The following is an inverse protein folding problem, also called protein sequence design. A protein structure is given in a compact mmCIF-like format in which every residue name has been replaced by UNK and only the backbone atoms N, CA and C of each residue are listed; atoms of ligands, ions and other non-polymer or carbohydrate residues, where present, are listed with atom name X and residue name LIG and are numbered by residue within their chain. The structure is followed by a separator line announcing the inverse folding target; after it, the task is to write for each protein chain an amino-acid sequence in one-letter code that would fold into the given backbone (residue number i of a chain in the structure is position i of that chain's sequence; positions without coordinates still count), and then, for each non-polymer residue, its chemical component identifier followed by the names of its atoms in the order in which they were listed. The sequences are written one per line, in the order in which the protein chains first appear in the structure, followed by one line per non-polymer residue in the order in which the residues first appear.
data_IF_626759944600
#
_entry.id   IF_626759944600
#
_cell.length_a   1.000
_cell.length_b   1.000
_cell.length_c   1.000
_cell.angle_alpha   90.00
_cell.angle_beta   90.00
_cell.angle_gamma   90.00
#
_symmetry.space_group_name_H-M   'P 1'
#
loop_
_entity.id
_entity.type
_entity.pdbx_description
1 polymer ?
#
# COMPACT_ATOMS: atom_id res chain seq x y z
N UNK A 1 -4.14 -85.50 -29.06
CA UNK A 1 -2.80 -84.11 -28.82
C UNK A 1 -3.18 -83.05 -29.92
N UNK A 2 -3.70 -82.07 -29.81
CA UNK A 2 -3.47 -80.65 -30.59
C UNK A 2 -3.49 -79.67 -29.84
N UNK A 3 -2.13 -79.32 -29.38
CA UNK A 3 -1.88 -77.75 -28.77
C UNK A 3 -2.18 -76.84 -29.95
N UNK A 4 -1.68 -75.71 -29.37
CA UNK A 4 -1.65 -73.90 -29.38
C UNK A 4 -2.49 -73.54 -30.70
N UNK A 5 -2.43 -72.76 -30.47
CA UNK A 5 -1.81 -71.39 -31.26
C UNK A 5 -3.41 -70.32 -30.69
N UNK A 6 -2.87 -69.88 -29.14
CA UNK A 6 -3.05 -68.75 -29.08
C UNK A 6 -2.43 -67.68 -29.38
N UNK A 7 -3.81 -67.05 -30.54
CA UNK A 7 -2.95 -66.04 -31.21
C UNK A 7 -3.34 -64.51 -30.47
N UNK A 8 -2.11 -63.69 -30.01
CA UNK A 8 -2.53 -62.03 -29.24
C UNK A 8 -2.97 -61.61 -30.29
N UNK A 9 -4.18 -61.12 -30.26
CA UNK A 9 -5.04 -60.05 -31.01
C UNK A 9 -4.24 -58.72 -31.42
N UNK A 10 -2.94 -58.85 -31.83
CA UNK A 10 -2.21 -57.99 -32.53
C UNK A 10 -3.18 -57.08 -32.98
N UNK A 11 -3.92 -55.61 -32.58
CA UNK A 11 -4.74 -54.91 -33.21
C UNK A 11 -5.81 -53.76 -32.67
N UNK A 12 -4.79 -53.70 -31.48
CA UNK A 12 -5.40 -52.41 -31.07
C UNK A 12 -3.87 -51.10 -31.76
N UNK A 13 -4.50 -50.89 -32.58
CA UNK A 13 -3.77 -49.73 -33.12
C UNK A 13 -3.85 -48.52 -32.49
N UNK A 14 -3.67 -47.63 -32.08
CA UNK A 14 -3.34 -46.19 -31.18
C UNK A 14 -4.48 -45.42 -32.57
N UNK A 15 -5.76 -45.33 -31.72
CA UNK A 15 -6.89 -44.50 -32.21
C UNK A 15 -6.58 -43.34 -30.85
N UNK A 16 -5.78 -42.65 -31.19
CA UNK A 16 -4.93 -41.53 -30.14
C UNK A 16 -4.99 -40.17 -30.72
N UNK A 17 -4.99 -40.10 -31.91
CA UNK A 17 -4.41 -38.96 -33.02
C UNK A 17 -5.75 -37.82 -32.90
N UNK A 18 -6.62 -38.29 -33.64
CA UNK A 18 -7.54 -37.02 -33.80
C UNK A 18 -8.26 -36.31 -32.23
N UNK A 19 -8.43 -37.25 -31.30
CA UNK A 19 -9.52 -36.42 -30.10
C UNK A 19 -8.36 -35.21 -29.77
N UNK A 20 -6.40 -35.95 -30.00
CA UNK A 20 -5.81 -34.72 -28.60
C UNK A 20 -5.64 -33.81 -29.75
N UNK A 21 -5.82 -33.99 -30.85
CA UNK A 21 -5.54 -32.23 -32.02
C UNK A 21 -6.81 -31.22 -31.83
N UNK A 22 -8.11 -31.79 -31.68
CA UNK A 22 -8.59 -31.06 -31.67
C UNK A 22 -8.82 -30.17 -30.12
N UNK A 23 -8.17 -30.83 -29.00
CA UNK A 23 -8.23 -30.40 -27.54
C UNK A 23 -7.01 -29.70 -27.61
N UNK A 24 -5.74 -29.74 -28.16
CA UNK A 24 -4.76 -29.03 -28.47
C UNK A 24 -5.03 -27.67 -29.51
N UNK A 25 -5.89 -27.80 -30.78
CA UNK A 25 -5.70 -26.58 -30.93
C UNK A 25 -6.79 -25.67 -30.23
N UNK A 26 -7.85 -25.81 -29.52
CA UNK A 26 -8.42 -25.34 -28.44
C UNK A 26 -7.78 -24.22 -27.79
N UNK A 27 -6.75 -25.22 -26.99
CA UNK A 27 -5.49 -24.93 -26.06
C UNK A 27 -4.65 -23.94 -26.87
N UNK A 28 -4.17 -24.22 -27.88
CA UNK A 28 -3.32 -23.50 -28.49
C UNK A 28 -3.86 -22.14 -28.69
N UNK A 29 -5.32 -21.87 -28.66
CA UNK A 29 -5.96 -20.57 -29.54
C UNK A 29 -6.42 -19.81 -27.67
N UNK A 30 -6.33 -20.69 -27.05
CA UNK A 30 -6.23 -19.83 -25.61
C UNK A 30 -4.78 -19.10 -25.24
N UNK A 31 -3.67 -20.59 -25.46
CA UNK A 31 -2.74 -19.17 -25.21
C UNK A 31 -2.74 -18.53 -25.76
N UNK A 32 -2.44 -18.78 -27.14
CA UNK A 32 -2.31 -17.45 -28.16
C UNK A 32 -3.18 -16.46 -27.84
N UNK A 33 -4.38 -15.88 -26.87
CA UNK A 33 -4.92 -15.14 -26.81
C UNK A 33 -4.71 -14.54 -25.37
N UNK A 34 -3.98 -15.69 -24.45
CA UNK A 34 -3.27 -15.10 -23.01
C UNK A 34 -1.91 -14.30 -23.22
N UNK A 35 -1.45 -14.99 -24.16
CA UNK A 35 0.03 -14.19 -24.81
C UNK A 35 -0.15 -12.92 -25.19
N UNK A 36 -1.23 -12.41 -25.99
CA UNK A 36 -1.35 -11.38 -26.54
C UNK A 36 -1.59 -10.73 -25.10
N UNK A 37 -2.97 -11.11 -24.27
CA UNK A 37 -3.22 -10.31 -23.27
C UNK A 37 -2.27 -10.34 -22.02
N UNK A 38 -0.93 -10.64 -22.18
CA UNK A 38 0.29 -10.71 -21.56
C UNK A 38 1.02 -9.82 -22.35
N UNK A 39 0.92 -9.42 -23.57
CA UNK A 39 1.71 -8.06 -24.47
C UNK A 39 0.76 -6.87 -23.74
N UNK A 40 -0.32 -7.28 -24.14
CA UNK A 40 -1.20 -6.20 -23.77
C UNK A 40 -0.87 -5.25 -22.48
N UNK A 41 -1.06 -6.02 -21.43
CA UNK A 41 -0.68 -5.74 -20.07
C UNK A 41 0.69 -5.00 -20.10
N UNK A 42 2.03 -5.70 -20.40
CA UNK A 42 2.83 -5.17 -20.08
C UNK A 42 2.99 -3.63 -21.00
N UNK A 43 2.54 -3.74 -22.32
CA UNK A 43 2.33 -1.92 -22.74
C UNK A 43 1.85 -1.35 -22.15
N UNK A 44 0.45 -1.85 -21.35
CA UNK A 44 -0.33 -0.75 -20.82
C UNK A 44 0.73 -0.46 -19.73
N UNK A 45 1.40 -1.01 -18.68
CA UNK A 45 1.86 -0.85 -17.56
C UNK A 45 2.88 0.16 -18.11
N UNK A 46 3.32 -0.26 -19.00
CA UNK A 46 4.84 1.04 -19.89
C UNK A 46 4.60 2.14 -19.60
N UNK A 47 3.11 2.32 -20.73
CA UNK A 47 2.00 3.79 -20.77
C UNK A 47 1.54 4.22 -19.17
N UNK A 48 1.38 3.64 -18.26
CA UNK A 48 1.19 4.07 -16.92
C UNK A 48 2.15 4.30 -16.44
N UNK A 49 3.10 3.72 -16.76
CA UNK A 49 4.44 4.46 -15.82
C UNK A 49 5.20 5.61 -16.54
N UNK A 50 5.63 6.07 -17.94
CA UNK A 50 5.11 6.88 -18.27
C UNK A 50 4.27 7.96 -18.38
N UNK A 51 3.01 7.53 -18.08
CA UNK A 51 2.43 8.87 -17.75
C UNK A 51 1.95 9.00 -16.25
N UNK A 52 2.32 8.30 -15.35
CA UNK A 52 2.87 8.42 -13.78
C UNK A 52 4.00 9.61 -13.55
N UNK A 53 4.99 8.96 -14.52
CA UNK A 53 6.44 10.05 -14.28
C UNK A 53 5.71 11.36 -14.64
N UNK A 54 5.19 11.71 -16.11
CA UNK A 54 4.93 12.68 -16.14
C UNK A 54 4.05 13.61 -15.39
N UNK A 55 3.36 12.88 -15.10
CA UNK A 55 2.44 13.88 -14.26
C UNK A 55 3.16 13.92 -12.60
N UNK A 56 3.97 13.05 -12.56
CA UNK A 56 5.11 13.08 -10.93
C UNK A 56 5.68 14.34 -11.48
N UNK A 57 6.55 15.03 -12.48
CA UNK A 57 7.43 15.83 -13.29
C UNK A 57 6.03 17.01 -13.08
N UNK A 58 4.98 17.13 -13.59
CA UNK A 58 3.88 18.42 -13.48
C UNK A 58 4.16 18.75 -11.94
N UNK A 59 3.79 17.73 -10.71
CA UNK A 59 3.82 18.25 -9.57
C UNK A 59 4.80 18.76 -9.08
N UNK A 60 6.19 18.33 -9.38
CA UNK A 60 7.66 18.47 -8.88
C UNK A 60 7.81 20.32 -9.18
N UNK A 61 7.24 20.08 -10.63
CA UNK A 61 7.65 21.72 -11.36
C UNK A 61 6.54 22.59 -10.49
N UNK A 62 5.53 22.37 -10.58
CA UNK A 62 4.56 23.43 -9.83
C UNK A 62 4.44 23.43 -8.35
N UNK A 63 5.47 22.61 -7.63
CA UNK A 63 6.08 22.53 -6.10
C UNK A 63 7.28 23.28 -6.43
N UNK A 64 8.19 23.14 -6.88
CA UNK A 64 9.11 24.34 -7.72
C UNK A 64 9.04 25.46 -7.56
N UNK A 65 8.23 26.19 -8.61
CA UNK A 65 7.60 27.46 -8.67
C UNK A 65 6.95 27.94 -7.35
N UNK A 66 6.26 26.73 -6.46
CA UNK A 66 5.70 27.86 -5.43
C UNK A 66 6.85 28.19 -4.46
N UNK A 67 7.54 27.42 -4.46
CA UNK A 67 9.03 27.45 -3.55
C UNK A 67 9.39 28.71 -4.24
N UNK A 68 10.02 28.99 -5.30
CA UNK A 68 10.43 29.79 -5.71
C UNK A 68 10.13 31.03 -5.42
N UNK A 69 8.52 30.93 -5.81
CA UNK A 69 7.50 32.44 -5.65
C UNK A 69 7.69 32.75 -3.89
N UNK A 70 7.67 31.28 -2.99
CA UNK A 70 7.52 31.80 -1.64
C UNK A 70 8.38 32.08 -0.94
N UNK A 71 9.60 31.78 -1.26
CA UNK A 71 11.16 32.32 -0.59
C UNK A 71 11.32 31.42 0.69
N UNK A 72 10.35 30.49 0.74
CA UNK A 72 10.52 29.71 1.97
C UNK A 72 10.76 27.92 1.58
N UNK A 73 12.32 27.60 1.85
CA UNK A 73 12.85 26.14 1.61
C UNK A 73 11.87 25.43 2.21
N UNK A 74 11.59 24.37 1.28
CA UNK A 74 10.67 23.13 1.40
C UNK A 74 11.20 22.65 3.63
N UNK A 75 10.80 22.89 4.02
CA UNK A 75 11.26 22.02 5.21
C UNK A 75 10.75 20.65 5.23
N UNK A 76 12.03 19.39 5.67
CA UNK A 76 11.86 18.30 4.94
C UNK A 76 10.55 17.68 6.21
N UNK A 77 9.52 16.74 5.51
CA UNK A 77 8.65 16.66 6.72
C UNK A 77 9.26 15.44 7.51
N UNK A 78 9.31 16.42 9.01
CA UNK A 78 10.07 15.22 9.86
C UNK A 78 9.51 14.43 9.75
N UNK A 79 10.20 13.15 9.69
CA UNK A 79 9.83 12.05 10.02
C UNK A 79 9.65 12.00 11.26
N UNK A 80 8.90 12.24 12.41
CA UNK A 80 8.11 11.83 13.68
C UNK A 80 7.62 10.66 13.06
N UNK A 81 8.22 9.29 13.64
CA UNK A 81 7.50 8.61 14.06
C UNK A 81 6.28 8.23 15.09
N UNK A 82 4.82 8.97 14.64
CA UNK A 82 4.19 9.46 15.39
C UNK A 82 3.17 8.57 15.39
N UNK A 83 2.50 7.63 16.48
CA UNK A 83 0.95 6.89 16.74
C UNK A 83 0.06 7.40 15.77
N UNK A 84 -0.02 6.95 14.68
CA UNK A 84 -1.30 6.65 14.09
C UNK A 84 -2.40 7.96 14.66
N UNK A 85 -3.29 8.93 13.96
CA UNK A 85 -3.99 9.24 13.51
C UNK A 85 -4.50 10.92 14.68
N UNK A 86 -4.06 12.09 13.83
CA UNK A 86 -4.29 13.14 14.05
C UNK A 86 -5.88 13.78 13.19
N UNK A 87 -6.97 14.26 14.59
CA UNK A 87 -7.55 14.83 13.83
C UNK A 87 -6.86 16.28 13.63
N UNK A 88 -7.24 16.93 12.90
CA UNK A 88 -6.87 18.64 13.01
C UNK A 88 -7.28 19.17 13.58
N UNK A 89 -6.01 19.98 14.10
CA UNK A 89 -5.61 21.24 14.55
C UNK A 89 -6.59 22.20 15.27
N UNK A 90 -7.03 21.56 16.82
CA UNK A 90 -7.46 21.91 17.72
C UNK A 90 -6.69 21.26 18.97
N UNK A 91 -5.95 22.27 19.50
CA UNK A 91 -5.21 21.62 21.11
C UNK A 91 -3.87 21.54 20.73
N UNK A 92 -3.00 21.65 20.49
CA UNK A 92 -1.01 22.04 20.53
C UNK A 92 -1.18 22.77 21.91
N UNK A 93 -1.71 23.36 22.23
CA UNK A 93 -1.92 24.47 23.80
C UNK A 93 -2.18 23.94 24.68
N UNK A 94 -2.29 22.07 25.00
CA UNK A 94 -3.07 21.44 25.72
C UNK A 94 -2.67 20.61 26.90
N UNK A 95 -1.67 20.62 26.47
CA UNK A 95 -0.09 19.82 26.75
C UNK A 95 0.50 20.56 27.26
N UNK A 96 1.46 19.88 29.33
CA UNK A 96 2.57 20.61 30.01
C UNK A 96 3.17 19.46 30.06
N UNK A 97 4.76 19.81 30.21
CA UNK A 97 5.35 19.08 31.46
C UNK A 97 5.35 19.08 32.87
N UNK A 98 5.88 17.45 33.14
CA UNK A 98 5.34 17.55 34.40
C UNK A 98 6.98 17.71 35.20
N UNK A 99 6.58 18.61 35.77
CA UNK A 99 8.06 19.59 36.74
C UNK A 99 9.06 18.32 37.68
N UNK A 100 8.29 16.96 38.06
CA UNK A 100 9.27 15.93 38.56
C UNK A 100 9.56 15.28 37.39
N UNK A 101 9.23 14.50 36.36
CA UNK A 101 9.36 13.64 35.72
C UNK A 101 10.10 13.84 34.10
N UNK A 102 9.67 14.91 34.06
CA UNK A 102 9.16 15.42 32.55
C UNK A 102 8.47 14.76 31.55
N UNK A 103 7.63 14.49 32.03
CA UNK A 103 6.85 13.54 31.57
C UNK A 103 5.50 14.64 30.64
N UNK A 104 5.20 14.35 29.23
CA UNK A 104 3.86 14.84 28.69
C UNK A 104 2.52 14.86 29.36
N UNK A 105 2.38 16.03 29.57
CA UNK A 105 0.45 15.11 30.72
C UNK A 105 -0.46 16.70 30.05
N UNK A 106 -1.90 16.00 30.07
CA UNK A 106 -3.09 16.92 29.17
C UNK A 106 -2.89 18.47 30.36
N UNK A 107 -3.10 19.10 29.96
CA UNK A 107 -3.57 20.13 30.60
C UNK A 107 -4.51 20.46 31.81
N UNK A 108 -5.55 19.23 31.13
CA UNK A 108 -6.91 18.39 32.11
C UNK A 108 -6.04 18.00 33.01
N UNK A 109 -5.23 17.13 32.97
CA UNK A 109 -4.61 15.70 33.61
C UNK A 109 -4.67 16.69 35.42
N UNK A 110 -4.82 16.69 36.67
CA UNK A 110 -4.40 16.92 37.73
C UNK A 110 -3.36 15.93 37.86
N UNK A 111 -3.57 15.16 37.56
CA UNK A 111 -2.21 14.27 38.54
C UNK A 111 -1.08 13.52 36.77
N UNK A 112 0.45 13.68 37.22
CA UNK A 112 0.70 13.24 36.08
C UNK A 112 0.71 11.76 35.75
N UNK A 113 0.11 10.99 34.51
CA UNK A 113 -0.05 9.74 34.18
C UNK A 113 1.46 8.61 34.48
N UNK A 114 2.04 9.58 34.43
CA UNK A 114 4.23 8.70 34.81
C UNK A 114 4.36 8.06 36.59
N UNK A 115 4.53 9.61 36.79
CA UNK A 115 5.03 9.95 38.36
C UNK A 115 3.63 10.00 39.46
N UNK A 116 2.45 10.57 39.27
CA UNK A 116 1.21 10.56 40.17
C UNK A 116 1.71 11.93 40.52
N UNK A 117 2.61 12.84 40.05
CA UNK A 117 3.05 14.51 40.75
C UNK A 117 1.70 15.09 40.24
N UNK A 118 0.75 16.08 41.72
CA UNK A 118 -0.19 16.72 40.94
C UNK A 118 0.44 17.98 40.35
N UNK A 119 -0.29 18.43 39.15
CA UNK A 119 -0.07 19.48 38.10
C UNK A 119 -1.44 20.40 39.14
N UNK A 120 -0.03 21.42 38.93
CA UNK A 120 -1.05 22.63 38.92
C UNK A 120 -2.14 23.14 37.65
N UNK A 121 -3.50 22.78 37.50
CA UNK A 121 -4.50 23.27 36.78
C UNK A 121 -4.89 24.47 36.49
N UNK A 122 -4.84 24.72 35.36
CA UNK A 122 -5.27 26.19 34.90
C UNK A 122 -6.74 26.06 34.40
N UNK A 123 -7.17 25.63 35.95
CA UNK A 123 -8.72 26.09 35.92
C UNK A 123 -8.67 27.64 36.87
N UNK A 124 -9.28 28.04 35.60
CA UNK A 124 -9.18 29.53 36.00
C UNK A 124 -11.24 29.68 37.16
N UNK A 125 -10.22 29.91 38.07
CA UNK A 125 -11.62 30.15 39.24
C UNK A 125 -11.32 31.20 39.99
N UNK A 126 -11.82 32.37 39.15
CA UNK A 126 -12.34 34.18 40.11
C UNK A 126 -13.31 33.57 40.61
N UNK A 127 -13.37 33.30 41.76
CA UNK A 127 -14.36 33.77 42.32
C UNK A 127 -13.74 35.35 42.87
N UNK A 128 -14.57 36.20 41.97
CA UNK A 128 -14.75 37.58 42.56
C UNK A 128 -15.95 38.09 41.50
N UNK A 129 -17.18 37.97 42.39
CA UNK A 129 -18.26 39.18 42.24
C UNK A 129 -19.23 38.74 42.99
#
# INVERSE_FOLDING_TARGET
MHGHRRRPLLGAALVVGASRSAARNEVEKQAAREAEARLAADTRRREEEDRAMRTQRAIDESVARQYAAAGKQPEPPLYYPGPQGVPAAHGLNDVRYCRQCSNLCKLQDRFCSSCGCLQATSGVDPKIL
#
